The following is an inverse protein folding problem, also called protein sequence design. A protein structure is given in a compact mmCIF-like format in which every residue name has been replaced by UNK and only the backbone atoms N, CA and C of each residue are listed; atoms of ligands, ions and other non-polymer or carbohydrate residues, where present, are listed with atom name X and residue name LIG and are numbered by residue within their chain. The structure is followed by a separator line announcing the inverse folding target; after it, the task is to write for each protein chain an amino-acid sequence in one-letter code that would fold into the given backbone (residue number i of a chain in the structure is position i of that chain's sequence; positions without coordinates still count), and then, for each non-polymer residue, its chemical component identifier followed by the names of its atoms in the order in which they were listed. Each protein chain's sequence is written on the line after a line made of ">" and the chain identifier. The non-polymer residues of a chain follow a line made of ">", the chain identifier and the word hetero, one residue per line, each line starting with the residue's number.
data_IF_315249766507
#
_entry.id   IF_315249766507
#
_cell.length_a   1.000
_cell.length_b   1.000
_cell.length_c   1.000
_cell.angle_alpha   90.00
_cell.angle_beta   90.00
_cell.angle_gamma   90.00
#
_symmetry.space_group_name_H-M   'P 1'
#
loop_
_entity.id
_entity.type
_entity.pdbx_description
1 polymer ?
#
# COMPACT_ATOMS: atom_id res chain seq x y z
N UNK A 1 -12.77 -15.71 -10.18
CA UNK A 1 -11.62 -14.92 -8.92
C UNK A 1 -12.17 -13.97 -8.70
N UNK A 2 -13.02 -12.86 -9.17
CA UNK A 2 -14.16 -11.95 -9.11
C UNK A 2 -15.01 -12.17 -7.70
N UNK A 3 -15.59 -13.41 -8.16
CA UNK A 3 -16.53 -13.68 -7.03
C UNK A 3 -15.79 -14.50 -5.87
N UNK A 4 -14.73 -14.96 -5.69
CA UNK A 4 -13.59 -16.02 -4.80
C UNK A 4 -13.06 -14.95 -3.99
N UNK A 5 -12.42 -13.63 -4.81
CA UNK A 5 -12.09 -12.59 -3.69
C UNK A 5 -13.38 -11.65 -2.77
N UNK A 6 -14.41 -11.38 -3.43
CA UNK A 6 -15.64 -11.07 -2.64
C UNK A 6 -16.66 -12.02 -1.41
N UNK A 7 -15.80 -13.57 -2.04
CA UNK A 7 -16.09 -14.12 -0.66
C UNK A 7 -15.09 -14.15 0.60
N UNK A 8 -13.62 -14.18 0.10
CA UNK A 8 -13.10 -13.52 1.38
C UNK A 8 -13.34 -12.43 2.07
N UNK A 9 -13.94 -11.45 1.37
CA UNK A 9 -14.04 -9.97 2.13
C UNK A 9 -15.53 -10.80 2.93
N UNK A 10 -16.56 -11.41 2.27
CA UNK A 10 -17.33 -11.78 2.95
C UNK A 10 -17.44 -12.82 4.19
N UNK A 11 -15.88 -13.46 4.06
CA UNK A 11 -16.03 -14.46 4.74
C UNK A 11 -16.70 -15.65 4.23
N UNK A 12 -16.99 -15.90 3.27
CA UNK A 12 -17.99 -17.44 2.44
C UNK A 12 -16.96 -18.52 2.86
N UNK A 13 -17.62 -19.05 3.18
CA UNK A 13 -16.78 -21.48 2.79
C UNK A 13 -16.91 -21.55 1.35
N UNK A 14 -16.66 -22.39 0.53
CA UNK A 14 -16.45 -22.79 -0.20
C UNK A 14 -15.99 -22.18 -1.19
N UNK A 15 -15.81 -21.09 -1.59
CA UNK A 15 -14.70 -19.92 -2.11
C UNK A 15 -13.31 -21.00 -2.73
N UNK A 16 -12.71 -20.54 -4.08
CA UNK A 16 -11.53 -20.91 -3.92
C UNK A 16 -10.44 -20.29 -4.11
N UNK A 17 -9.55 -20.80 -3.15
CA UNK A 17 -8.14 -19.82 -2.61
C UNK A 17 -7.82 -19.04 -3.66
N UNK A 18 -7.71 -17.51 -3.90
CA UNK A 18 -6.93 -16.77 -4.64
C UNK A 18 -5.55 -16.70 -4.36
N UNK A 19 -4.66 -16.55 -5.01
CA UNK A 19 -3.30 -16.04 -5.50
C UNK A 19 -3.14 -15.00 -6.03
N UNK A 20 -2.66 -13.96 -5.74
CA UNK A 20 -2.14 -12.60 -6.37
C UNK A 20 -0.87 -12.30 -5.78
N UNK A 21 0.39 -12.87 -5.96
CA UNK A 21 1.61 -12.00 -5.66
C UNK A 21 1.64 -10.82 -6.35
N UNK A 22 2.78 -10.21 -5.21
CA UNK A 22 3.42 -8.72 -6.14
C UNK A 22 4.65 -8.87 -6.69
N UNK A 23 5.30 -8.87 -7.90
CA UNK A 23 6.01 -9.02 -8.18
C UNK A 23 6.71 -7.71 -9.18
N UNK A 24 5.73 -6.58 -9.17
CA UNK A 24 6.25 -5.94 -9.81
C UNK A 24 7.36 -4.77 -9.52
N UNK A 25 7.72 -5.03 -8.66
CA UNK A 25 9.42 -4.77 -8.30
C UNK A 25 10.29 -5.80 -8.42
N UNK A 26 10.71 -7.21 -8.18
CA UNK A 26 11.02 -7.67 -8.66
C UNK A 26 11.30 -7.70 -10.33
N UNK A 27 10.18 -7.48 -10.99
CA UNK A 27 10.11 -6.92 -12.80
C UNK A 27 10.95 -5.80 -12.82
N UNK A 28 10.40 -4.93 -12.14
CA UNK A 28 11.30 -3.38 -12.64
C UNK A 28 12.79 -3.62 -12.53
N UNK A 29 13.05 -3.85 -11.19
CA UNK A 29 14.53 -4.18 -10.99
C UNK A 29 15.27 -4.25 -11.49
N UNK A 30 14.40 -5.93 -12.01
CA UNK A 30 15.66 -7.00 -13.38
C UNK A 30 15.02 -6.39 -14.68
N UNK A 31 14.27 -5.88 -14.69
CA UNK A 31 14.31 -5.15 -16.30
C UNK A 31 15.32 -3.95 -16.51
N UNK A 32 15.20 -2.57 -15.02
CA UNK A 32 16.16 -2.15 -15.70
C UNK A 32 17.58 -2.27 -14.91
N UNK A 33 17.51 -3.43 -14.44
CA UNK A 33 19.44 -3.96 -14.61
C UNK A 33 20.01 -4.90 -15.60
N UNK A 34 18.89 -5.22 -16.61
CA UNK A 34 19.18 -6.20 -17.50
C UNK A 34 19.39 -7.58 -17.30
N UNK A 35 18.40 -8.32 -15.77
CA UNK A 35 18.62 -9.28 -14.97
C UNK A 35 17.26 -10.56 -15.30
N UNK A 36 16.65 -9.58 -16.37
CA UNK A 36 15.70 -10.72 -16.79
C UNK A 36 15.68 -12.13 -17.04
N UNK A 37 15.47 -12.85 -16.22
CA UNK A 37 15.22 -14.71 -16.98
C UNK A 37 15.03 -14.64 -18.73
N UNK A 38 16.11 -15.33 -19.06
CA UNK A 38 15.29 -14.91 -20.67
C UNK A 38 14.37 -15.76 -21.23
N UNK A 39 13.76 -16.55 -20.72
CA UNK A 39 11.93 -16.61 -20.57
C UNK A 39 11.11 -15.28 -20.83
N UNK A 40 11.58 -14.36 -19.68
CA UNK A 40 10.67 -13.52 -19.41
C UNK A 40 11.42 -11.92 -20.41
N UNK A 41 12.34 -11.96 -20.84
CA UNK A 41 12.75 -10.97 -21.84
C UNK A 41 12.47 -10.75 -22.97
N UNK A 42 11.76 -9.27 -23.15
CA UNK A 42 10.57 -8.58 -24.21
C UNK A 42 9.09 -8.95 -23.25
N UNK A 43 9.08 -9.45 -22.41
CA UNK A 43 7.27 -9.74 -22.02
C UNK A 43 7.13 -8.23 -21.15
N UNK A 44 5.52 -7.88 -21.31
CA UNK A 44 5.32 -7.27 -20.22
C UNK A 44 4.76 -7.68 -18.99
N UNK A 45 4.96 -7.25 -17.83
CA UNK A 45 4.64 -7.75 -16.52
C UNK A 45 3.00 -8.40 -16.52
N UNK A 46 2.04 -8.37 -17.03
CA UNK A 46 0.95 -9.09 -17.26
C UNK A 46 1.62 -10.54 -18.48
N UNK A 47 1.77 -10.42 -18.72
CA UNK A 47 2.34 -11.57 -19.50
C UNK A 47 2.87 -12.52 -18.77
N UNK A 48 3.76 -11.95 -18.09
CA UNK A 48 4.45 -13.03 -16.77
C UNK A 48 3.48 -13.44 -15.99
N UNK A 49 2.86 -12.94 -15.42
CA UNK A 49 1.22 -13.39 -14.75
C UNK A 49 0.93 -14.35 -15.20
N UNK A 50 0.56 -14.06 -16.58
CA UNK A 50 -0.57 -15.22 -17.75
C UNK A 50 0.45 -16.08 -17.28
N UNK A 51 1.72 -16.55 -17.73
CA UNK A 51 2.77 -17.16 -17.84
C UNK A 51 3.05 -18.10 -16.82
N UNK A 52 2.72 -17.67 -15.63
CA UNK A 52 3.24 -18.05 -14.00
C UNK A 52 2.01 -18.76 -13.66
N UNK A 53 0.56 -18.47 -14.53
CA UNK A 53 -0.69 -18.78 -13.76
C UNK A 53 -1.00 -18.04 -12.92
N UNK A 54 -0.49 -17.23 -12.19
CA UNK A 54 -0.74 -16.42 -11.38
C UNK A 54 -2.31 -15.20 -11.32
N UNK A 55 -2.44 -14.88 -10.32
CA UNK A 55 -3.68 -13.23 -10.53
C UNK A 55 -2.72 -12.00 -10.73
N UNK A 56 -3.05 -11.42 -11.55
CA UNK A 56 -2.11 -10.08 -11.05
C UNK A 56 -3.08 -9.31 -9.88
N UNK A 57 -2.08 -8.86 -9.01
CA UNK A 57 -2.28 -7.82 -8.06
C UNK A 57 -2.45 -6.45 -8.34
N UNK A 58 -1.19 -6.06 -8.99
CA UNK A 58 -1.16 -4.42 -9.48
C UNK A 58 -2.07 -3.85 -10.64
N UNK A 59 -3.30 -4.09 -10.80
CA UNK A 59 -4.03 -4.25 -11.79
C UNK A 59 -4.38 -2.85 -11.94
N UNK A 60 -4.79 -1.51 -10.87
CA UNK A 60 -5.06 -0.87 -11.37
C UNK A 60 -4.40 0.95 -10.67
N UNK A 61 -3.42 0.75 -11.61
CA UNK A 61 -2.75 2.55 -11.18
C UNK A 61 -0.88 2.31 -12.19
N UNK A 62 -0.46 1.64 -13.12
CA UNK A 62 0.42 1.63 -13.64
C UNK A 62 0.35 3.29 -13.95
N UNK A 63 0.68 4.00 -13.28
CA UNK A 63 1.32 5.32 -13.67
C UNK A 63 2.73 5.15 -13.82
N UNK A 64 3.84 5.62 -14.51
CA UNK A 64 5.05 5.47 -14.54
C UNK A 64 6.09 5.83 -12.48
N UNK A 65 6.94 5.69 -12.61
CA UNK A 65 7.59 5.36 -11.56
C UNK A 65 7.51 7.20 -10.84
N UNK A 66 6.89 6.84 -9.52
CA UNK A 66 6.19 8.40 -9.09
C UNK A 66 5.15 8.64 -8.72
N UNK A 67 4.38 7.58 -9.32
CA UNK A 67 2.45 7.52 -9.40
C UNK A 67 2.10 6.69 -8.17
N UNK A 68 2.87 6.19 -7.41
CA UNK A 68 2.69 5.48 -6.58
C UNK A 68 2.21 6.47 -5.16
N UNK A 69 3.41 7.34 -5.46
CA UNK A 69 2.95 8.32 -4.17
C UNK A 69 2.57 9.99 -4.38
N UNK A 70 1.84 9.74 -5.78
CA UNK A 70 1.16 11.08 -6.53
C UNK A 70 -0.01 10.68 -6.83
N UNK A 71 -0.78 9.37 -6.73
CA UNK A 71 -1.75 9.18 -7.57
C UNK A 71 -2.75 7.99 -6.16
N UNK A 72 -3.66 8.56 -5.35
CA UNK A 72 -4.69 7.88 -4.98
C UNK A 72 -5.49 7.16 -6.10
N UNK A 73 -5.25 5.78 -6.39
CA UNK A 73 -5.81 5.01 -7.33
C UNK A 73 -7.14 5.24 -7.38
N UNK A 74 -7.55 5.77 -8.55
CA UNK A 74 -9.05 6.36 -8.83
C UNK A 74 -9.28 7.71 -8.97
N UNK A 75 -8.48 8.60 -7.93
CA UNK A 75 -8.79 10.11 -7.36
C UNK A 75 -7.35 10.72 -8.01
N UNK A 76 -7.95 12.22 -8.59
CA UNK A 76 -6.87 12.61 -9.17
C UNK A 76 -7.12 14.33 -7.95
N UNK A 77 -5.70 14.70 -7.10
CA UNK A 77 -6.07 15.65 -6.01
C UNK A 77 -5.91 17.10 -7.04
N UNK A 78 -7.02 18.16 -6.52
CA UNK A 78 -7.19 19.53 -7.68
C UNK A 78 -6.77 20.40 -7.06
N UNK A 79 -5.57 21.27 -7.07
CA UNK A 79 -5.16 22.44 -5.57
C UNK A 79 -5.59 23.79 -5.90
N UNK A 80 -6.57 24.33 -4.29
CA UNK A 80 -7.24 25.76 -4.98
C UNK A 80 -6.57 26.25 -5.78
N UNK A 81 -6.83 27.46 -6.26
CA UNK A 81 -6.49 28.32 -7.73
C UNK A 81 -5.84 29.55 -7.38
N UNK A 82 -5.39 29.48 -6.01
CA UNK A 82 -3.88 30.33 -5.18
C UNK A 82 -2.99 29.36 -4.72
N UNK A 83 -3.09 28.08 -4.80
CA UNK A 83 -1.72 26.88 -4.63
C UNK A 83 -1.33 26.51 -5.97
N UNK A 84 -0.01 26.79 -6.71
CA UNK A 84 0.77 26.50 -7.22
C UNK A 84 1.27 25.11 -6.98
N UNK A 85 2.01 24.54 -7.73
CA UNK A 85 2.48 22.71 -7.52
C UNK A 85 3.96 22.92 -8.67
N UNK A 86 5.00 23.31 -8.69
CA UNK A 86 6.32 22.74 -9.22
C UNK A 86 7.03 21.25 -9.04
N UNK A 87 7.03 20.81 -10.37
CA UNK A 87 8.02 19.77 -9.57
C UNK A 87 9.19 19.76 -10.88
N UNK A 88 10.34 19.73 -10.89
CA UNK A 88 11.44 19.82 -11.23
C UNK A 88 12.32 18.54 -10.92
N UNK A 89 12.73 17.77 -11.78
CA UNK A 89 14.01 16.57 -12.01
C UNK A 89 15.44 17.32 -11.92
N UNK A 90 16.01 16.88 -11.04
CA UNK A 90 17.82 17.37 -11.55
C UNK A 90 18.17 16.29 -12.25
N UNK A 91 18.79 16.43 -13.46
CA UNK A 91 19.49 15.56 -14.38
C UNK A 91 21.09 15.35 -14.11
N UNK A 92 21.88 14.44 -13.85
CA UNK A 92 23.22 14.52 -14.44
C UNK A 92 23.61 14.67 -15.85
N UNK A 93 23.43 15.30 -16.96
CA UNK A 93 23.81 16.09 -18.13
C UNK A 93 22.76 15.50 -19.28
N UNK A 94 21.82 14.64 -19.04
CA UNK A 94 21.31 14.17 -20.05
C UNK A 94 19.72 14.21 -20.11
N UNK A 95 18.61 14.77 -20.63
CA UNK A 95 17.30 14.14 -20.82
C UNK A 95 16.97 12.91 -20.42
N UNK A 96 16.52 12.40 -19.07
CA UNK A 96 16.59 11.25 -18.19
C UNK A 96 15.02 11.03 -18.11
N UNK A 97 14.61 10.22 -17.76
CA UNK A 97 13.40 9.83 -17.33
C UNK A 97 13.41 9.84 -15.77
N UNK A 98 11.96 10.15 -15.03
CA UNK A 98 12.37 10.60 -13.48
C UNK A 98 13.00 9.34 -12.75
N UNK A 99 13.25 8.27 -13.33
CA UNK A 99 14.26 7.12 -12.70
C UNK A 99 15.93 7.97 -12.75
N UNK A 100 15.88 8.39 -13.84
CA UNK A 100 17.47 8.20 -14.05
C UNK A 100 18.04 9.61 -12.99
N UNK A 101 16.52 10.72 -12.39
CA UNK A 101 17.10 11.94 -12.30
C UNK A 101 18.00 11.43 -10.34
N UNK A 102 18.83 12.62 -10.53
CA UNK A 102 19.37 12.93 -9.18
C UNK A 102 18.68 13.10 -7.61
N UNK A 103 17.49 13.86 -7.95
CA UNK A 103 16.40 14.54 -6.88
C UNK A 103 15.67 15.11 -7.76
N UNK A 104 14.41 14.71 -7.27
CA UNK A 104 12.98 15.18 -6.87
C UNK A 104 12.43 16.32 -6.45
N UNK A 105 12.58 17.55 -7.07
CA UNK A 105 12.05 18.39 -6.07
C UNK A 105 10.36 19.35 -6.36
N UNK A 106 9.71 18.80 -5.38
CA UNK A 106 8.09 19.71 -5.50
C UNK A 106 8.11 20.52 -4.18
N UNK A 107 7.63 21.41 -5.15
CA UNK A 107 7.41 22.94 -3.91
C UNK A 107 5.99 23.39 -4.12
N UNK A 108 5.11 23.54 -3.36
CA UNK A 108 3.66 24.31 -3.34
C UNK A 108 3.75 25.96 -2.82
N UNK A 109 3.61 26.51 -3.39
CA UNK A 109 3.64 28.23 -3.74
C UNK A 109 2.19 28.42 -3.48
N UNK A 110 1.99 28.93 -1.86
CA UNK A 110 0.76 29.59 -1.79
C UNK A 110 0.88 31.48 -1.12
N UNK A 111 -0.74 31.93 -1.17
CA UNK A 111 -0.58 33.50 -0.16
C UNK A 111 -0.15 33.24 0.82
N UNK A 112 0.02 32.28 1.92
CA UNK A 112 0.56 32.08 2.89
C UNK A 112 2.41 31.62 2.99
N UNK A 113 3.14 31.35 1.87
CA UNK A 113 4.17 30.56 1.94
C UNK A 113 4.43 29.54 0.99
N UNK A 114 5.71 29.08 1.14
CA UNK A 114 6.27 28.21 0.26
C UNK A 114 6.84 26.63 1.07
N UNK A 115 6.15 25.62 0.90
CA UNK A 115 6.86 24.34 0.99
C UNK A 115 7.63 23.70 0.28
N UNK A 116 8.42 23.01 0.68
CA UNK A 116 8.99 22.19 -0.69
C UNK A 116 9.63 20.64 0.02
N UNK A 117 9.74 19.65 -0.68
CA UNK A 117 9.78 18.09 -0.17
C UNK A 117 10.92 17.74 -1.47
N UNK A 118 12.14 17.46 -1.29
CA UNK A 118 13.21 16.83 -1.98
C UNK A 118 13.22 15.25 -2.16
N UNK A 119 13.29 14.80 -3.09
CA UNK A 119 13.29 13.29 -2.94
C UNK A 119 14.62 12.93 -3.99
N UNK A 120 14.98 11.80 -3.35
CA UNK A 120 16.29 10.97 -4.57
C UNK A 120 15.85 9.83 -4.46
N UNK A 121 15.45 9.45 -5.88
CA UNK A 121 15.20 7.67 -6.32
C UNK A 121 16.57 6.83 -5.57
N UNK A 122 15.71 5.76 -5.69
CA UNK A 122 16.28 4.22 -4.58
C UNK A 122 17.32 4.01 -6.26
N UNK A 123 18.02 2.74 -5.92
CA UNK A 123 19.27 2.95 -7.02
C UNK A 123 18.43 2.29 -8.53
N UNK A 124 17.49 1.77 -7.91
CA UNK A 124 16.91 0.73 -9.29
C UNK A 124 15.66 2.04 -10.02
N UNK A 125 15.48 3.20 -9.30
CA UNK A 125 14.61 4.02 -9.42
C UNK A 125 13.24 3.61 -9.52
N UNK A 126 13.12 2.44 -8.70
CA UNK A 126 11.88 1.61 -7.75
C UNK A 126 10.90 2.36 -7.19
N UNK A 127 11.53 3.00 -5.93
CA UNK A 127 11.09 3.92 -5.17
C UNK A 127 11.56 5.20 -4.70
N UNK A 128 11.28 6.35 -4.04
CA UNK A 128 11.67 7.29 -3.76
C UNK A 128 12.06 7.24 -2.05
N UNK A 129 12.93 7.99 -1.80
CA UNK A 129 13.71 8.04 -0.32
C UNK A 129 13.21 9.86 0.10
N UNK A 130 12.76 10.52 0.78
CA UNK A 130 12.39 11.73 1.45
C UNK A 130 14.11 12.13 2.23
N UNK A 131 14.60 13.14 1.43
CA UNK A 131 15.94 13.80 1.41
C UNK A 131 15.77 15.01 2.79
N UNK A 132 14.40 15.99 2.31
CA UNK A 132 13.93 16.87 2.89
C UNK A 132 12.06 16.48 2.26
N UNK A 133 11.78 16.69 4.03
CA UNK A 133 9.88 16.71 4.04
C UNK A 133 9.40 18.17 3.61
N UNK A 134 8.38 18.36 3.49
CA UNK A 134 7.40 19.45 3.35
C UNK A 134 7.45 20.47 4.67
N UNK A 135 6.99 19.77 5.72
CA UNK A 135 6.95 20.14 6.94
C UNK A 135 8.18 20.19 8.06
N UNK A 136 8.89 21.33 8.21
CA UNK A 136 10.07 21.66 8.92
C UNK A 136 10.00 22.50 10.45
N UNK A 137 8.76 23.12 10.05
CA UNK A 137 8.27 24.27 11.40
C UNK A 137 7.03 25.00 11.34
N UNK A 138 6.49 25.21 12.13
CA UNK A 138 5.47 26.05 12.62
C UNK A 138 4.61 26.60 11.17
N UNK A 139 5.79 27.48 10.58
CA UNK A 139 5.54 28.38 9.47
C UNK A 139 4.78 27.52 8.32
N UNK A 140 5.95 26.40 8.38
CA UNK A 140 5.40 25.52 6.90
C UNK A 140 4.32 24.72 7.57
N UNK A 141 3.47 24.24 8.41
CA UNK A 141 2.41 23.93 8.67
C UNK A 141 1.49 24.73 8.25
N UNK A 142 1.68 26.03 8.79
CA UNK A 142 0.70 26.90 8.55
C UNK A 142 0.07 26.81 6.58
N UNK A 143 1.47 27.18 6.08
CA UNK A 143 1.02 26.92 4.55
C UNK A 143 0.61 25.48 4.21
N UNK A 144 0.82 24.49 5.11
CA UNK A 144 0.57 23.23 4.38
C UNK A 144 -1.23 23.14 4.75
N UNK A 145 -1.21 23.76 6.00
CA UNK A 145 -3.25 23.90 6.36
C UNK A 145 -3.54 24.60 5.35
N UNK A 146 -3.40 25.84 4.62
CA UNK A 146 -3.97 26.43 3.30
C UNK A 146 -3.58 25.21 2.35
N UNK A 147 -2.95 24.63 1.99
CA UNK A 147 -3.16 23.49 1.08
C UNK A 147 -4.36 22.57 1.09
N UNK A 148 -4.05 22.22 2.55
CA UNK A 148 -5.35 21.20 2.56
C UNK A 148 -6.81 21.66 2.49
N UNK A 149 -7.09 22.94 3.05
CA UNK A 149 -8.45 23.59 2.74
C UNK A 149 -8.95 23.82 1.55
N UNK A 150 -7.97 24.23 0.57
CA UNK A 150 -8.16 24.27 -0.94
C UNK A 150 -8.05 23.00 -1.65
N UNK A 151 -7.70 22.19 -0.81
CA UNK A 151 -7.38 20.79 -2.41
C UNK A 151 -8.80 20.34 -2.34
N UNK A 152 -8.96 19.68 -3.03
CA UNK A 152 -10.16 18.96 -3.54
C UNK A 152 -9.54 17.63 -4.12
N UNK A 153 -10.49 16.68 -4.82
CA UNK A 153 -10.58 15.56 -5.04
C UNK A 153 -11.34 15.11 -5.99
N UNK A 154 -11.10 14.61 -7.58
CA UNK A 154 -11.96 14.21 -8.83
C UNK A 154 -11.79 12.54 -8.82
N UNK A 155 -12.74 11.52 -9.04
CA UNK A 155 -12.67 10.85 -9.80
C UNK A 155 -11.87 10.27 -11.07
N UNK A 156 -10.47 10.23 -11.19
CA UNK A 156 -9.85 9.79 -12.35
C UNK A 156 -10.57 8.85 -13.65
N UNK A 157 -11.93 9.04 -14.20
CA UNK A 157 -12.36 8.25 -15.10
C UNK A 157 -11.34 7.91 -16.15
N UNK A 158 -10.62 8.47 -16.58
CA UNK A 158 -9.64 8.11 -17.76
C UNK A 158 -8.56 6.80 -16.96
N UNK A 159 -8.54 7.20 -15.68
CA UNK A 159 -7.54 5.54 -15.48
C UNK A 159 -8.79 4.73 -15.30
N UNK A 160 -9.59 5.14 -14.80
CA UNK A 160 -10.70 3.52 -14.60
C UNK A 160 -11.04 2.73 -15.85
N UNK A 161 -11.30 3.95 -16.88
CA UNK A 161 -11.49 3.08 -18.00
C UNK A 161 -10.47 2.41 -19.02
N UNK A 162 -9.33 2.83 -18.71
CA UNK A 162 -8.00 1.77 -19.23
C UNK A 162 -7.90 0.64 -18.83
N UNK A 163 -8.05 1.01 -17.14
CA UNK A 163 -8.17 -0.07 -16.20
C UNK A 163 -8.79 -1.63 -16.71
N UNK A 164 -10.44 -0.67 -17.09
CA UNK A 164 -11.61 -1.96 -17.69
C UNK A 164 -11.58 -2.39 -18.56
N UNK A 165 -10.72 -1.51 -19.71
CA UNK A 165 -10.21 -1.80 -21.01
C UNK A 165 -9.10 -3.03 -20.97
N UNK A 166 -8.35 -3.02 -20.09
CA UNK A 166 -7.64 -3.85 -20.18
C UNK A 166 -7.37 -5.14 -19.61
N UNK A 167 -8.04 -5.01 -18.57
CA UNK A 167 -8.33 -6.19 -17.23
C UNK A 167 -9.67 -6.46 -17.18
N UNK A 168 -10.20 -6.08 -18.09
CA UNK A 168 -11.84 -6.51 -17.92
C UNK A 168 -12.37 -6.35 -16.17
N UNK A 169 -13.87 -7.38 -15.57
CA UNK A 169 -13.88 -7.67 -15.09
C UNK A 169 -13.97 -8.95 -14.39
N UNK A 170 -12.47 -8.93 -14.60
CA UNK A 170 -11.66 -10.26 -13.34
C UNK A 170 -11.32 -9.87 -12.31
N UNK A 171 -11.11 -9.06 -11.65
CA UNK A 171 -10.91 -8.83 -10.60
C UNK A 171 -11.80 -7.82 -9.93
N UNK A 172 -12.35 -7.42 -8.72
CA UNK A 172 -12.91 -6.92 -8.01
C UNK A 172 -11.45 -5.43 -8.05
N UNK A 173 -12.58 -4.29 -8.35
CA UNK A 173 -11.55 -2.91 -8.19
C UNK A 173 -11.16 -2.68 -6.30
N UNK A 174 -9.99 -2.15 -6.40
CA UNK A 174 -9.12 -2.12 -5.19
C UNK A 174 -8.88 -1.47 -5.68
N UNK A 175 -8.75 0.07 -4.62
CA UNK A 175 -8.37 1.89 -4.43
C UNK A 175 -7.33 2.16 -3.23
N UNK A 176 -6.47 2.65 -3.52
CA UNK A 176 -5.25 3.06 -2.61
C UNK A 176 -5.69 4.36 -1.64
N UNK A 177 -6.01 4.45 -0.21
CA UNK A 177 -6.32 5.58 0.23
C UNK A 177 -5.06 6.23 0.76
N UNK A 178 -4.93 7.30 1.27
CA UNK A 178 -3.84 8.22 1.79
C UNK A 178 -3.42 7.24 2.77
N UNK A 179 -2.24 7.30 3.79
CA UNK A 179 -2.45 6.82 4.96
C UNK A 179 -3.20 8.20 6.29
N UNK A 180 -3.31 6.97 7.07
CA UNK A 180 -4.09 7.53 8.10
C UNK A 180 -2.91 8.87 8.39
N UNK A 181 -3.38 9.86 9.49
CA UNK A 181 -3.23 11.74 10.00
C UNK A 181 -1.67 11.33 10.34
N UNK A 182 -1.58 10.45 11.03
CA UNK A 182 0.05 10.38 11.99
C UNK A 182 0.97 9.71 11.13
N UNK A 183 0.07 8.52 10.23
CA UNK A 183 1.44 7.44 9.33
C UNK A 183 1.96 8.49 8.40
N UNK A 184 0.86 9.34 7.74
CA UNK A 184 0.99 10.24 6.71
C UNK A 184 2.10 11.66 7.33
N UNK A 185 1.93 12.22 8.34
CA UNK A 185 3.15 13.13 8.84
C UNK A 185 4.27 12.22 9.16
N UNK A 186 4.57 10.91 9.84
CA UNK A 186 5.71 10.28 9.89
C UNK A 186 6.76 9.98 8.57
N UNK A 187 5.47 9.65 7.45
CA UNK A 187 6.38 8.67 6.34
C UNK A 187 6.08 9.93 5.19
N UNK A 188 5.18 10.93 5.27
CA UNK A 188 5.05 11.77 3.78
C UNK A 188 5.33 12.85 3.82
N UNK A 189 5.17 13.78 5.36
CA UNK A 189 5.18 15.14 4.76
C UNK A 189 6.60 16.19 6.14
N UNK A 190 6.53 14.92 7.16
CA UNK A 190 7.19 15.81 8.26
C UNK A 190 8.62 14.96 8.26
N UNK A 191 8.05 13.42 8.60
CA UNK A 191 9.30 12.97 8.97
C UNK A 191 9.07 12.08 10.48
N UNK A 192 9.54 11.07 10.88
CA UNK A 192 9.35 10.25 12.21
C UNK A 192 9.80 11.05 13.51
N UNK A 193 11.13 11.19 13.36
CA UNK A 193 11.95 12.20 14.23
C UNK A 193 10.79 13.79 14.63
N UNK A 194 10.94 14.50 13.86
CA UNK A 194 10.24 15.87 13.94
C UNK A 194 8.64 15.85 14.01
N UNK A 195 7.75 14.68 13.78
CA UNK A 195 6.68 14.54 13.86
C UNK A 195 6.34 14.05 15.55
N UNK A 196 7.38 13.85 16.29
CA UNK A 196 7.37 12.98 17.97
C UNK A 196 7.70 14.59 18.31
N UNK A 197 8.61 15.29 17.99
CA UNK A 197 9.12 16.23 18.61
C UNK A 197 7.74 17.17 18.06
N UNK A 198 7.28 17.41 17.61
CA UNK A 198 6.21 18.83 17.16
C UNK A 198 4.90 17.56 18.09
N UNK A 199 4.95 16.72 18.03
CA UNK A 199 3.80 16.51 19.25
C UNK A 199 3.83 16.47 20.44
N UNK A 200 4.86 16.39 20.80
CA UNK A 200 5.18 16.76 22.55
C UNK A 200 5.61 18.37 22.61
N UNK A 201 6.23 19.05 21.73
CA UNK A 201 6.36 20.50 21.90
C UNK A 201 5.27 21.46 21.68
N UNK A 202 4.55 20.90 20.77
CA UNK A 202 3.41 22.12 20.24
C UNK A 202 2.14 21.06 19.92
N UNK A 203 1.54 20.90 20.92
CA UNK A 203 1.03 19.17 20.91
C UNK A 203 -0.92 19.95 20.34
N UNK A 204 -1.34 21.26 20.52
CA UNK A 204 -2.05 22.18 19.47
C UNK A 204 -2.37 22.17 18.13
N UNK A 205 -1.24 22.74 18.06
CA UNK A 205 -1.36 22.97 16.54
C UNK A 205 -1.25 21.60 15.52
N UNK A 206 -0.40 20.97 16.35
CA UNK A 206 -0.44 19.21 15.44
C UNK A 206 -1.57 18.39 15.66
N UNK A 207 -2.93 18.79 16.90
CA UNK A 207 -4.04 18.66 17.06
C UNK A 207 -4.99 19.06 16.12
N UNK A 208 -4.53 19.89 15.68
CA UNK A 208 -5.33 21.01 14.31
C UNK A 208 -4.77 20.43 13.00
N UNK A 209 -3.27 20.33 13.51
CA UNK A 209 -3.28 19.51 11.51
C UNK A 209 -3.85 18.53 11.41
N UNK A 210 -4.00 17.41 12.47
CA UNK A 210 -4.22 16.35 12.13
C UNK A 210 -5.92 16.43 11.95
N UNK A 211 -6.63 16.58 12.68
CA UNK A 211 -7.73 17.14 12.29
C UNK A 211 -7.97 17.85 10.83
N UNK A 212 -7.43 18.33 9.88
CA UNK A 212 -7.62 18.67 8.26
C UNK A 212 -7.14 18.28 8.21
N UNK A 213 -6.14 17.25 7.78
CA UNK A 213 -6.07 15.60 7.88
C UNK A 213 -6.98 14.47 7.72
N UNK A 214 -8.00 14.80 8.64
CA UNK A 214 -9.13 14.08 8.96
C UNK A 214 -10.21 14.57 7.85
N UNK A 215 -9.84 15.60 8.05
CA UNK A 215 -11.13 16.25 6.62
C UNK A 215 -10.78 16.27 5.46
N UNK A 216 -9.52 16.28 5.00
CA UNK A 216 -9.31 16.19 4.00
C UNK A 216 -9.09 14.74 3.22
N UNK A 217 -9.10 13.58 4.14
CA UNK A 217 -9.70 12.46 3.99
C UNK A 217 -11.28 12.28 3.81
N UNK A 218 -12.14 12.92 4.28
CA UNK A 218 -13.58 12.68 4.34
C UNK A 218 -13.49 13.44 3.23
N UNK A 219 -13.15 14.50 2.61
CA UNK A 219 -13.47 14.52 0.75
C UNK A 219 -12.83 13.55 -0.21
N UNK A 220 -11.67 12.94 0.27
CA UNK A 220 -11.03 11.89 -0.75
C UNK A 220 -12.48 10.52 -0.62
N UNK A 221 -12.91 10.40 0.61
CA UNK A 221 -14.10 9.40 0.85
C UNK A 221 -15.15 9.86 -0.61
N UNK A 222 -15.80 11.06 -0.22
CA UNK A 222 -16.75 11.27 -1.10
C UNK A 222 -16.64 11.45 -2.43
N UNK A 223 -15.19 11.54 -2.94
CA UNK A 223 -15.12 11.31 -4.49
C UNK A 223 -15.20 9.42 -4.73
N UNK A 224 -15.14 9.06 -3.92
CA UNK A 224 -15.19 7.71 -4.09
C UNK A 224 -16.92 6.99 -3.63
N UNK A 225 -18.04 7.87 -3.43
CA UNK A 225 -19.24 7.80 -3.11
C UNK A 225 -19.90 7.19 -4.56
N UNK A 226 -20.60 6.12 -4.60
CA UNK A 226 -21.20 5.56 -5.89
C UNK A 226 -19.82 5.04 -7.32
N UNK A 227 -18.98 4.75 -6.66
CA UNK A 227 -17.59 4.60 -7.50
C UNK A 227 -17.68 2.75 -7.45
N UNK A 228 -17.61 2.07 -8.70
CA UNK A 228 -17.44 0.47 -8.64
C UNK A 228 -16.58 0.05 -7.67
N UNK A 229 -15.79 0.71 -6.69
CA UNK A 229 -14.59 0.06 -5.72
C UNK A 229 -15.35 -0.99 -4.58
N UNK A 230 -15.07 -1.91 -4.50
CA UNK A 230 -15.17 -3.05 -3.81
C UNK A 230 -14.00 -3.09 -2.55
N UNK A 231 -12.88 -2.27 -2.54
CA UNK A 231 -12.17 -2.48 -1.33
C UNK A 231 -11.21 -1.16 -1.77
N UNK A 232 -11.30 -0.80 -0.33
CA UNK A 232 -9.98 0.77 0.17
C UNK A 232 -9.26 0.50 0.84
N UNK A 233 -7.87 0.55 0.62
CA UNK A 233 -6.75 0.00 1.13
C UNK A 233 -6.00 1.18 1.75
N UNK A 234 -5.80 1.85 2.78
CA UNK A 234 -4.73 2.54 3.82
C UNK A 234 -3.41 1.81 3.62
N UNK A 235 -2.42 2.60 2.44
CA UNK A 235 -1.35 2.31 2.32
C UNK A 235 -0.04 2.71 3.67
N UNK A 236 -0.77 2.56 5.04
CA UNK A 236 0.23 3.18 6.20
C UNK A 236 1.39 2.48 6.56
N UNK A 237 1.89 1.63 6.52
CA UNK A 237 3.51 0.60 6.35
C UNK A 237 3.48 0.95 8.40
N UNK A 238 2.10 0.38 9.23
CA UNK A 238 2.84 0.52 10.43
C UNK A 238 3.04 -0.76 10.94
N UNK A 239 4.04 0.03 11.69
CA UNK A 239 4.75 -1.37 12.41
C UNK A 239 4.96 -0.43 13.97
N UNK A 240 5.50 -0.85 14.89
CA UNK A 240 5.51 -1.22 16.25
C UNK A 240 6.94 0.06 16.66
N UNK A 241 7.89 0.24 16.27
CA UNK A 241 8.82 1.05 15.99
C UNK A 241 8.82 2.24 15.49
N UNK A 242 7.75 2.49 14.57
CA UNK A 242 7.11 3.96 14.13
C UNK A 242 5.92 4.45 14.77
N UNK A 243 5.07 3.19 15.37
CA UNK A 243 4.08 3.83 15.59
C UNK A 243 3.32 2.73 16.75
N UNK A 244 4.55 3.09 18.00
CA UNK A 244 4.04 1.92 19.10
C UNK A 244 2.63 2.14 19.50
N UNK A 245 2.02 1.15 20.54
CA UNK A 245 0.90 1.22 20.82
C UNK A 245 0.66 2.84 21.52
N UNK A 246 0.73 2.77 22.44
CA UNK A 246 0.08 4.18 23.07
C UNK A 246 -0.09 5.13 21.96
N UNK A 247 0.86 5.17 20.73
CA UNK A 247 0.35 6.15 19.51
C UNK A 247 -0.53 5.83 18.47
N UNK A 248 -0.55 4.13 18.72
CA UNK A 248 -1.92 3.57 17.70
C UNK A 248 -3.32 3.77 18.27
N UNK A 249 -2.99 3.49 19.91
CA UNK A 249 -4.27 3.56 20.57
C UNK A 249 -4.84 5.59 20.46
N UNK A 250 -3.85 6.32 21.02
CA UNK A 250 -3.91 7.45 20.83
C UNK A 250 -4.34 8.11 19.66
N UNK A 251 -4.34 7.56 18.38
CA UNK A 251 -4.50 8.39 17.14
C UNK A 251 -4.88 7.08 16.18
N UNK A 252 -4.55 6.35 15.93
CA UNK A 252 -4.77 5.38 14.73
C UNK A 252 -6.40 4.77 15.07
N UNK A 253 -6.67 4.03 16.49
CA UNK A 253 -7.93 3.54 16.33
C UNK A 253 -9.13 4.42 16.72
N UNK A 254 -8.84 5.67 17.11
CA UNK A 254 -10.21 6.89 16.86
C UNK A 254 -10.46 6.72 15.67
N UNK A 255 -9.23 7.17 14.35
CA UNK A 255 -9.21 7.42 13.37
C UNK A 255 -9.61 6.56 12.41
N UNK A 256 -9.59 5.21 12.46
CA UNK A 256 -10.01 4.03 11.89
C UNK A 256 -11.20 3.75 11.76
N UNK A 257 -12.01 3.99 13.71
CA UNK A 257 -13.28 3.75 14.23
C UNK A 257 -14.07 5.06 14.02
N UNK A 258 -13.17 6.16 13.43
CA UNK A 258 -14.35 7.37 12.38
C UNK A 258 -14.60 6.83 11.22
N UNK A 259 -13.78 6.67 10.82
CA UNK A 259 -13.57 6.30 9.12
C UNK A 259 -14.39 5.05 8.23
N UNK A 260 -13.85 4.14 9.14
CA UNK A 260 -14.40 2.75 8.37
C UNK A 260 -16.17 2.41 8.35
N UNK A 261 -17.06 3.07 9.61
CA UNK A 261 -18.30 3.06 9.28
C UNK A 261 -18.84 4.00 7.93
N UNK A 262 -18.35 5.57 7.97
CA UNK A 262 -18.31 5.90 6.50
C UNK A 262 -18.11 5.03 5.32
N UNK A 263 -16.97 4.13 4.83
CA UNK A 263 -16.74 3.12 3.82
C UNK A 263 -17.58 2.62 3.62
N UNK A 264 -17.81 1.21 5.26
CA UNK A 264 -19.11 0.43 4.86
C UNK A 264 -20.12 0.98 4.58
N UNK A 265 -20.39 2.17 5.08
CA UNK A 265 -21.88 2.54 4.41
C UNK A 265 -21.83 3.06 2.81
N UNK A 266 -20.72 2.57 2.09
CA UNK A 266 -20.81 3.14 0.58
C UNK A 266 -20.40 1.41 0.33
N UNK A 267 -20.71 0.16 0.72
CA UNK A 267 -20.71 -1.17 0.41
C UNK A 267 -19.23 -1.29 0.21
N UNK A 268 -18.09 -0.38 0.57
CA UNK A 268 -16.97 -1.16 -0.02
C UNK A 268 -16.20 -1.76 1.75
N UNK A 269 -15.23 -2.42 1.74
CA UNK A 269 -14.54 -3.21 2.52
C UNK A 269 -12.97 -2.34 2.53
N UNK A 270 -12.20 -2.68 3.60
CA UNK A 270 -11.38 -1.60 4.02
C UNK A 270 -9.97 -2.74 4.71
N UNK A 271 -8.76 -2.60 3.82
CA UNK A 271 -7.54 -3.24 4.33
C UNK A 271 -6.84 -2.03 4.84
N UNK A 272 -5.80 -2.23 5.82
CA UNK A 272 -4.53 -1.30 6.10
C UNK A 272 -3.42 -2.50 6.12
N UNK A 273 -1.74 -1.83 5.12
CA UNK A 273 -0.74 -1.98 5.10
C UNK A 273 -0.65 -2.26 6.43
N UNK A 274 0.15 -2.99 6.94
CA UNK A 274 0.62 -3.05 8.49
C UNK A 274 2.43 -3.97 8.14
N UNK A 275 3.24 -3.48 8.01
CA UNK A 275 4.56 -4.03 7.68
C UNK A 275 5.52 -4.20 8.62
N UNK A 276 6.64 -5.07 8.58
CA UNK A 276 7.27 -5.20 9.38
C UNK A 276 7.32 -5.98 10.81
N UNK A 277 7.61 -5.49 12.04
CA UNK A 277 7.12 -6.07 13.46
C UNK A 277 6.07 -5.56 14.03
N UNK A 278 4.95 -6.22 14.22
CA UNK A 278 3.86 -6.02 14.60
C UNK A 278 2.92 -6.64 15.70
N UNK A 279 3.89 -7.51 16.31
CA UNK A 279 3.51 -8.36 17.50
C UNK A 279 2.90 -7.35 18.59
N UNK A 280 3.25 -6.13 19.15
CA UNK A 280 2.93 -5.22 20.29
C UNK A 280 1.66 -4.99 19.77
N UNK A 281 1.06 -4.96 18.41
CA UNK A 281 0.34 -3.96 17.60
C UNK A 281 -0.91 -4.78 17.20
N UNK A 282 -0.62 -6.04 16.44
CA UNK A 282 -1.63 -6.95 16.42
C UNK A 282 -2.73 -7.72 17.48
N UNK A 283 -2.56 -7.29 18.57
CA UNK A 283 -4.01 -7.45 19.69
C UNK A 283 -4.46 -6.18 19.55
N UNK A 284 -3.96 -5.39 18.80
CA UNK A 284 -5.00 -3.70 18.87
C UNK A 284 -5.65 -3.91 17.13
N UNK A 285 -5.43 -4.56 16.58
CA UNK A 285 -6.31 -4.64 15.38
C UNK A 285 -7.36 -4.82 15.04
N UNK A 286 -8.17 -5.49 16.44
CA UNK A 286 -9.50 -5.92 15.59
C UNK A 286 -10.36 -4.49 16.59
N UNK A 287 -9.72 -3.84 17.62
CA UNK A 287 -10.32 -2.31 17.61
C UNK A 287 -10.39 -1.02 16.83
N UNK A 288 -9.84 -1.79 15.88
CA UNK A 288 -10.12 -0.52 14.60
C UNK A 288 -11.06 -0.63 13.84
N UNK A 289 -11.97 -1.95 13.30
CA UNK A 289 -12.72 -2.37 12.65
C UNK A 289 -12.43 -2.43 11.19
N UNK A 290 -11.04 -2.85 10.99
CA UNK A 290 -10.81 -2.86 9.22
C UNK A 290 -11.27 -4.53 9.20
N UNK A 291 -11.83 -4.71 7.77
CA UNK A 291 -11.78 -5.81 7.66
C UNK A 291 -11.10 -6.55 6.95
N UNK A 292 -9.80 -6.31 6.80
CA UNK A 292 -8.82 -7.36 6.44
C UNK A 292 -7.52 -6.49 6.67
N UNK A 293 -6.19 -7.17 6.65
CA UNK A 293 -4.81 -6.76 6.86
C UNK A 293 -3.90 -7.18 5.75
N UNK A 294 -3.03 -6.34 5.56
CA UNK A 294 -2.53 -6.45 4.51
C UNK A 294 -0.75 -6.66 4.63
N UNK A 295 -0.10 -7.40 4.13
CA UNK A 295 1.47 -7.87 4.37
C UNK A 295 1.56 -7.58 5.65
N UNK A 296 0.83 -7.85 6.57
CA UNK A 296 1.31 -8.56 8.32
C UNK A 296 2.62 -10.30 7.77
N UNK A 297 3.88 -10.07 7.84
CA UNK A 297 4.35 -11.04 7.89
C UNK A 297 4.76 -12.09 8.88
N UNK A 298 4.80 -13.40 9.18
CA UNK A 298 5.11 -14.28 10.21
C UNK A 298 6.75 -14.32 9.71
N UNK A 299 6.95 -15.55 11.04
CA UNK A 299 8.12 -15.51 11.11
C UNK A 299 8.56 -16.67 9.96
N UNK A 300 9.61 -16.18 8.98
CA UNK A 300 10.77 -16.13 9.80
C UNK A 300 11.15 -14.35 9.64
N UNK A 301 10.34 -13.59 8.88
CA UNK A 301 11.05 -12.63 8.69
C UNK A 301 9.88 -11.54 9.21
N UNK A 302 9.15 -11.32 9.65
CA UNK A 302 8.70 -10.63 11.01
C UNK A 302 8.52 -11.43 12.29
N UNK A 303 7.97 -10.46 13.32
CA UNK A 303 7.94 -11.22 14.41
C UNK A 303 6.98 -11.62 15.49
N UNK A 304 5.70 -12.53 14.46
CA UNK A 304 5.03 -12.95 14.86
C UNK A 304 4.77 -14.48 14.17
N UNK A 305 3.98 -15.33 14.55
CA UNK A 305 3.79 -17.01 14.38
C UNK A 305 2.30 -16.36 13.89
N UNK A 306 2.12 -17.65 13.15
CA UNK A 306 0.65 -17.81 12.58
C UNK A 306 -0.20 -18.18 13.46
N UNK A 307 -0.25 -18.29 14.56
CA UNK A 307 -1.32 -18.64 15.81
C UNK A 307 -1.32 -17.63 15.95
N UNK A 308 -0.40 -16.61 16.59
CA UNK A 308 -0.03 -15.18 16.92
C UNK A 308 -1.24 -14.04 15.95
N UNK A 309 -1.16 -14.14 14.63
CA UNK A 309 -1.78 -13.66 14.05
C UNK A 309 -3.50 -14.05 13.95
N UNK A 310 -3.17 -14.99 13.54
CA UNK A 310 -4.96 -15.87 13.95
C UNK A 310 -5.31 -15.33 14.67
N UNK A 311 -5.29 -15.38 16.39
CA UNK A 311 -5.80 -14.39 17.42
C UNK A 311 -5.86 -12.75 17.32
N UNK A 312 -4.96 -12.56 17.27
CA UNK A 312 -4.45 -11.19 17.11
C UNK A 312 -5.74 -10.17 15.80
N UNK A 313 -5.72 -10.72 14.54
CA UNK A 313 -6.40 -10.78 13.58
C UNK A 313 -8.33 -10.71 13.69
N UNK A 314 -8.26 -12.35 14.85
CA UNK A 314 -9.75 -12.48 14.93
C UNK A 314 -10.93 -12.90 13.71
N UNK A 315 -11.68 -12.01 13.39
CA UNK A 315 -12.16 -12.07 12.08
C UNK A 315 -11.89 -11.67 10.26
N UNK A 316 -10.98 -10.91 10.99
CA UNK A 316 -10.40 -10.10 9.62
C UNK A 316 -9.62 -11.00 8.51
N UNK A 317 -9.90 -11.20 7.23
CA UNK A 317 -8.80 -11.22 6.51
C UNK A 317 -7.54 -10.94 5.98
N UNK A 318 -6.48 -11.96 5.93
CA UNK A 318 -5.55 -11.86 5.29
C UNK A 318 -5.25 -11.28 3.98
N UNK A 319 -4.95 -10.43 3.40
CA UNK A 319 -3.97 -10.61 2.51
C UNK A 319 -2.45 -10.86 2.71
N UNK A 320 -2.17 -11.40 1.62
CA UNK A 320 -0.49 -11.81 1.39
C UNK A 320 -0.04 -12.85 2.86
N UNK A 321 0.85 -12.82 3.46
CA UNK A 321 1.12 -13.62 4.16
C UNK A 321 2.23 -14.78 3.89
N UNK A 322 2.64 -14.61 2.50
CA UNK A 322 4.32 -15.83 2.79
C UNK A 322 5.58 -14.57 2.34
N UNK A 323 6.16 -14.59 3.74
CA UNK A 323 7.48 -14.49 3.79
C UNK A 323 8.20 -14.33 2.55
N UNK A 324 8.36 -12.88 1.95
CA UNK A 324 9.42 -12.58 0.70
C UNK A 324 11.10 -13.26 0.83
N UNK A 325 11.34 -13.78 1.85
CA UNK A 325 12.24 -14.46 1.89
C UNK A 325 12.51 -15.80 1.56
N UNK A 326 11.60 -16.28 1.91
CA UNK A 326 10.94 -17.94 1.84
C UNK A 326 11.18 -17.90 -0.43
N UNK A 327 11.41 -16.92 -0.65
CA UNK A 327 11.56 -17.23 -2.27
C UNK A 327 13.08 -16.42 -2.83
N UNK A 328 13.69 -16.40 -1.67
CA UNK A 328 15.11 -16.43 -2.14
C UNK A 328 16.28 -17.50 -2.40
N UNK A 329 16.54 -17.94 -2.77
CA UNK A 329 17.36 -19.02 -4.09
C UNK A 329 18.29 -19.85 -2.78
N UNK A 330 18.61 -19.11 -1.29
CA UNK A 330 19.61 -19.94 -0.17
C UNK A 330 18.35 -20.42 1.33
N UNK A 331 16.56 -20.36 0.22
CA UNK A 331 15.99 -21.42 1.42
C UNK A 331 15.17 -22.58 0.56
N UNK A 332 15.48 -23.85 1.63
CA UNK A 332 14.66 -24.59 0.77
C UNK A 332 13.26 -24.27 0.12
N UNK A 333 13.08 -25.30 -1.27
CA UNK A 333 11.53 -25.47 -1.69
C UNK A 333 10.56 -25.92 -0.57
N UNK A 334 10.88 -27.03 0.36
CA UNK A 334 10.35 -27.37 1.39
C UNK A 334 9.63 -26.33 2.45
N UNK A 335 10.46 -25.77 2.47
CA UNK A 335 9.94 -25.01 3.73
C UNK A 335 8.87 -23.60 3.10
N UNK A 336 8.88 -23.50 1.68
CA UNK A 336 8.13 -22.57 1.47
C UNK A 336 6.93 -23.48 1.25
N UNK A 337 6.86 -24.48 0.89
CA UNK A 337 5.68 -25.47 0.71
C UNK A 337 4.75 -26.27 1.97
N UNK A 338 6.04 -26.08 3.09
CA UNK A 338 5.13 -26.07 4.19
C UNK A 338 4.66 -25.03 4.86
N UNK A 339 5.29 -23.78 4.41
CA UNK A 339 4.46 -22.55 5.30
C UNK A 339 3.41 -22.51 4.45
N UNK A 340 3.57 -22.40 3.30
CA UNK A 340 2.23 -22.08 2.56
C UNK A 340 1.09 -23.20 2.93
N UNK A 341 1.43 -24.00 3.13
CA UNK A 341 0.10 -25.31 3.41
C UNK A 341 -0.26 -25.16 4.94
N UNK A 342 0.43 -24.50 5.87
CA UNK A 342 0.10 -24.31 7.41
C UNK A 342 -0.68 -22.74 6.82
N UNK A 343 0.07 -22.07 6.31
CA UNK A 343 -0.60 -20.07 5.93
C UNK A 343 -2.56 -21.15 6.02
N UNK A 344 -2.54 -21.39 4.47
CA UNK A 344 -4.36 -21.61 4.32
C UNK A 344 -4.79 -22.51 4.96
N UNK A 345 -3.92 -23.70 6.18
CA UNK A 345 -5.34 -24.09 6.88
C UNK A 345 -5.43 -23.21 8.04
N UNK A 346 -4.77 -22.08 8.68
CA UNK A 346 -5.12 -21.13 9.64
C UNK A 346 -5.82 -19.83 9.23
N UNK A 347 -5.68 -19.73 7.86
CA UNK A 347 -6.31 -18.47 7.54
C UNK A 347 -7.52 -18.50 6.46
N UNK A 348 -8.09 -19.88 5.41
CA UNK A 348 -9.13 -20.22 5.09
C UNK A 348 -10.11 -20.55 5.70
N UNK A 349 -11.26 -19.59 5.30
CA UNK A 349 -12.04 -19.00 3.82
C UNK A 349 -11.47 -17.65 3.77
N UNK A 350 -10.93 -16.84 4.69
CA UNK A 350 -10.08 -15.74 4.94
C UNK A 350 -9.26 -15.38 4.63
N UNK A 351 -8.68 -15.45 3.62
CA UNK A 351 -7.11 -15.69 3.20
C UNK A 351 -7.10 -15.46 1.11
N UNK A 352 -6.21 -13.75 1.10
CA UNK A 352 -5.91 -14.12 -0.51
C UNK A 352 -4.93 -14.33 -0.13
N UNK A 353 -3.71 -15.04 -1.07
CA UNK A 353 -2.74 -15.55 -0.31
C UNK A 353 -1.91 -14.62 -1.26
N UNK A 354 -0.21 -14.06 -0.98
CA UNK A 354 0.75 -13.73 -1.71
C UNK A 354 1.72 -13.58 -1.16
N UNK A 355 2.67 -12.51 -1.56
CA UNK A 355 4.05 -12.16 -1.05
C UNK A 355 3.85 -11.52 -0.13
N UNK A 356 4.19 -11.66 1.06
CA UNK A 356 4.43 -10.06 1.77
C UNK A 356 6.31 -9.60 2.03
N UNK A 357 6.21 -8.50 1.76
CA UNK A 357 5.55 -7.46 0.85
C UNK A 357 5.59 -7.48 -0.33
N UNK A 358 6.41 -7.90 -1.07
CA UNK A 358 6.74 -7.88 -2.43
C UNK A 358 7.59 -8.76 -3.14
N UNK A 359 7.63 -9.27 -4.06
CA UNK A 359 8.82 -9.94 -4.19
C UNK A 359 10.13 -9.61 -4.46
N UNK A 360 11.65 -9.93 -3.65
CA UNK A 360 12.67 -9.54 -3.82
C UNK A 360 13.09 -9.67 -5.07
N UNK A 361 14.16 -8.55 -5.45
CA UNK A 361 14.63 -8.67 -6.77
C UNK A 361 15.57 -9.62 -7.50
N UNK A 362 16.26 -10.23 -6.00
CA UNK A 362 16.56 -11.72 -5.87
C UNK A 362 16.29 -12.67 -5.83
N UNK A 363 14.59 -12.74 -5.57
CA UNK A 363 13.46 -13.92 -5.80
C UNK A 363 13.70 -14.81 -6.94
N UNK A 364 13.53 -15.54 -6.65
CA UNK A 364 13.05 -16.79 -7.96
C UNK A 364 11.53 -17.02 -7.75
N UNK A 365 11.57 -16.35 -9.08
CA UNK A 365 9.95 -16.12 -9.37
C UNK A 365 9.24 -17.42 -10.13
N UNK A 366 9.68 -18.52 -10.45
CA UNK A 366 9.71 -19.74 -10.59
C UNK A 366 8.69 -20.10 -9.36
N UNK A 367 9.17 -20.37 -8.61
CA UNK A 367 9.06 -20.63 -6.88
C UNK A 367 7.18 -20.09 -6.86
N UNK A 368 7.06 -19.20 -7.61
CA UNK A 368 5.56 -18.81 -7.76
C UNK A 368 4.85 -19.40 -8.64
N UNK A 369 5.09 -20.35 -9.32
CA UNK A 369 4.54 -21.90 -10.16
C UNK A 369 4.16 -23.19 -8.57
N UNK A 370 5.28 -23.14 -7.84
CA UNK A 370 5.05 -24.17 -6.65
C UNK A 370 3.72 -23.68 -5.90
N UNK A 371 4.27 -22.48 -5.52
CA UNK A 371 2.69 -22.02 -4.86
C UNK A 371 1.18 -21.94 -5.52
N UNK A 372 1.34 -21.82 -6.63
CA UNK A 372 0.41 -21.79 -7.23
C UNK A 372 -0.16 -23.10 -7.89
N UNK A 373 0.28 -24.48 -7.77
CA UNK A 373 0.21 -25.62 -7.42
C UNK A 373 -0.54 -26.04 -6.36
N UNK A 374 -0.04 -25.60 -5.20
CA UNK A 374 -0.53 -25.71 -4.00
C UNK A 374 -1.92 -25.54 -3.90
N UNK A 375 -2.43 -24.43 -4.18
CA UNK A 375 -3.73 -23.57 -4.43
C UNK A 375 -4.18 -24.14 -5.12
N UNK A 376 -3.89 -24.71 -6.43
CA UNK A 376 -4.87 -25.62 -7.68
C UNK A 376 -4.92 -26.39 -6.87
N UNK A 377 -4.35 -27.95 -6.21
CA UNK A 377 -4.52 -28.84 -5.40
C UNK A 377 -5.40 -28.47 -4.24
N UNK A 378 -5.31 -27.75 -3.56
CA UNK A 378 -6.42 -26.87 -2.40
C UNK A 378 -7.77 -26.74 -3.47
N UNK A 379 -7.65 -26.10 -4.25
CA UNK A 379 -9.06 -25.64 -4.54
C UNK A 379 -9.62 -26.90 -5.47
N UNK A 380 -8.96 -28.05 -5.51
CA UNK A 380 -9.96 -29.53 -5.89
C UNK A 380 -10.09 -30.54 -5.01
N UNK A 381 -10.22 -29.99 -4.15
CA UNK A 381 -10.24 -31.12 -2.67
C UNK A 381 -11.96 -29.98 -2.54
N UNK A 382 -11.72 -28.84 -2.52
CA UNK A 382 -13.28 -27.99 -1.84
C UNK A 382 -14.17 -28.73 -2.77
#
# INVERSE_FOLDING_TARGET
>A
MYSDIMAVYEGREGAKLAFQPRIKHWYDVNLSSGTLPKRYQGMYLDEIYEDLGVAPREVWGYGGVGSEFAGYYGLRAVEGDDVEVWTRHTLSGRQSSPTEAEYIVTEYRTPKGMIRQVQRPTEHGTSLMNVEYYLKDLRDIEVYKYILQERSYLWDEARYSWGRKRYGDRLPLRANLQRAPLMWLMIGTMGFQRTVTMLWRHPKEMEELMHLLELEFDKQLESYRGKPVAELNFVDNIHQDLCPPPYFRKYMIPFFQRVIPKIHAMNMYTTSHWDGFVKQLLPLAQETKLDGLECVTPLPQGDVTLEEMKEGMGRMFLRDGIPAVLFCPWVSTESLKEHVSRLIEAFYPRLILGVSDLLPANGDVERLRIVNEIVEEFNEKL
#
